data_IF_426314350468
#
_entry.id   IF_426314350468
#
_cell.length_a   1.000
_cell.length_b   1.000
_cell.length_c   1.000
_cell.angle_alpha   90.00
_cell.angle_beta   90.00
_cell.angle_gamma   90.00
#
_symmetry.space_group_name_H-M   'P 1'
#
loop_
_entity.id
_entity.type
_entity.pdbx_description
1 polymer ?
#
# COMPACT_ATOMS: atom_id res chain seq x y z
N UNK A 1 -17.00 -0.79 -14.67
CA UNK A 1 -16.04 -1.53 -13.57
C UNK A 1 -16.08 -2.44 -12.26
N UNK A 2 -17.12 -1.67 -11.40
CA UNK A 2 -17.57 -2.10 -10.32
C UNK A 2 -18.64 -3.40 -10.68
N UNK A 3 -19.09 -3.59 -11.45
CA UNK A 3 -19.50 -5.35 -11.92
C UNK A 3 -18.58 -5.76 -11.64
N UNK A 4 -17.34 -6.03 -12.72
CA UNK A 4 -16.29 -7.17 -12.79
C UNK A 4 -15.49 -7.28 -10.90
N UNK A 5 -15.81 -5.91 -10.19
CA UNK A 5 -15.22 -6.59 -9.13
C UNK A 5 -16.13 -7.30 -7.93
N UNK A 6 -16.71 -7.66 -8.85
CA UNK A 6 -18.12 -8.64 -7.91
C UNK A 6 -18.24 -10.19 -8.58
N UNK A 7 -17.74 -10.19 -9.71
CA UNK A 7 -17.47 -11.52 -10.55
C UNK A 7 -16.35 -12.49 -9.69
N UNK A 8 -17.17 -13.12 -9.78
CA UNK A 8 -15.82 -14.78 -9.35
C UNK A 8 -15.72 -15.87 -9.78
N UNK A 9 -14.61 -15.94 -10.54
CA UNK A 9 -14.28 -17.28 -11.05
C UNK A 9 -13.74 -18.61 -10.39
N UNK A 10 -14.80 -19.20 -10.15
CA UNK A 10 -14.51 -19.85 -9.42
C UNK A 10 -13.75 -21.17 -9.82
N UNK A 11 -13.12 -21.24 -11.20
CA UNK A 11 -12.07 -21.97 -11.79
C UNK A 11 -10.69 -22.02 -10.98
N UNK A 12 -10.77 -20.70 -10.39
CA UNK A 12 -9.33 -20.18 -9.73
C UNK A 12 -9.60 -20.44 -8.16
N UNK A 13 -8.02 -20.41 -7.58
CA UNK A 13 -7.63 -20.51 -6.05
C UNK A 13 -8.88 -19.37 -5.39
N UNK A 14 -9.26 -19.71 -3.66
CA UNK A 14 -9.79 -18.99 -3.55
C UNK A 14 -8.68 -17.87 -2.81
N UNK A 15 -7.66 -17.96 -2.82
CA UNK A 15 -6.35 -16.95 -2.77
C UNK A 15 -6.75 -16.18 -3.75
N UNK A 16 -6.65 -16.40 -5.20
CA UNK A 16 -6.37 -15.50 -6.23
C UNK A 16 -7.47 -15.01 -6.44
N UNK A 17 -8.98 -15.50 -6.03
CA UNK A 17 -9.65 -14.78 -5.93
C UNK A 17 -9.98 -13.34 -5.20
N UNK A 18 -9.49 -13.54 -4.00
CA UNK A 18 -9.91 -12.31 -3.35
C UNK A 18 -8.80 -11.41 -3.62
N UNK A 19 -7.45 -12.13 -4.36
CA UNK A 19 -6.70 -10.90 -4.17
C UNK A 19 -7.00 -10.28 -5.54
N UNK A 20 -6.89 -10.54 -6.42
CA UNK A 20 -8.27 -9.81 -7.61
C UNK A 20 -9.37 -9.22 -7.34
N UNK A 21 -10.58 -9.50 -6.75
CA UNK A 21 -11.41 -8.57 -5.88
C UNK A 21 -10.51 -7.68 -5.47
N UNK A 22 -9.87 -7.18 -4.39
CA UNK A 22 -9.38 -6.64 -3.78
C UNK A 22 -8.60 -5.39 -4.74
N UNK A 23 -7.38 -5.92 -5.61
CA UNK A 23 -7.04 -5.25 -6.66
C UNK A 23 -8.25 -4.11 -7.59
N UNK A 24 -9.04 -5.36 -8.01
CA UNK A 24 -10.53 -4.32 -8.61
C UNK A 24 -11.21 -3.44 -7.33
N UNK A 25 -11.27 -3.93 -6.74
CA UNK A 25 -11.80 -2.46 -6.15
C UNK A 25 -10.77 -1.53 -5.65
N UNK A 26 -10.05 -1.53 -5.35
CA UNK A 26 -8.57 -0.40 -5.66
C UNK A 26 -8.81 0.08 -6.36
N UNK A 27 -8.80 -0.48 -8.21
CA UNK A 27 -9.05 0.40 -9.19
C UNK A 27 -10.41 0.97 -9.18
N UNK A 28 -11.46 0.38 -9.09
CA UNK A 28 -12.48 1.28 -8.65
C UNK A 28 -12.53 2.46 -7.82
N UNK A 29 -12.35 2.86 -7.14
CA UNK A 29 -12.26 3.51 -5.75
C UNK A 29 -11.03 4.74 -6.12
N UNK A 30 -10.19 4.11 -6.77
CA UNK A 30 -9.76 5.05 -7.78
C UNK A 30 -9.74 5.70 -8.64
N UNK A 31 -10.67 5.13 -9.09
CA UNK A 31 -11.47 6.11 -10.30
C UNK A 31 -12.59 6.36 -10.08
N UNK A 32 -13.55 6.04 -9.07
CA UNK A 32 -14.84 6.74 -8.68
C UNK A 32 -14.19 8.14 -7.78
N UNK A 33 -13.06 8.33 -6.92
CA UNK A 33 -12.71 9.17 -5.86
C UNK A 33 -11.28 10.14 -6.70
N UNK A 34 -10.46 9.37 -7.31
CA UNK A 34 -9.39 10.43 -7.54
C UNK A 34 -8.55 10.11 -6.95
N UNK A 35 -8.13 8.82 -6.17
CA UNK A 35 -6.94 8.39 -5.08
C UNK A 35 -6.41 7.88 -5.55
N UNK A 36 -5.34 7.39 -5.38
CA UNK A 36 -4.23 6.10 -5.87
C UNK A 36 -4.58 4.69 -4.98
N UNK A 37 -3.63 3.63 -5.34
CA UNK A 37 -3.68 2.46 -5.38
C UNK A 37 -4.36 2.21 -3.59
N UNK A 38 -5.25 1.02 -3.32
CA UNK A 38 -5.47 0.59 -1.48
C UNK A 38 -5.59 1.52 -1.10
N UNK A 39 -6.40 3.00 -1.59
CA UNK A 39 -7.07 3.73 -0.51
C UNK A 39 -8.24 3.37 0.15
N UNK A 40 -8.15 3.35 1.57
CA UNK A 40 -9.20 2.61 2.51
C UNK A 40 -10.31 4.08 2.56
N UNK A 41 -11.70 3.74 2.25
CA UNK A 41 -12.72 4.36 2.78
C UNK A 41 -13.65 4.11 3.64
N UNK A 42 -12.87 3.43 4.45
CA UNK A 42 -13.28 2.97 5.92
C UNK A 42 -13.21 4.05 6.56
N UNK A 43 -14.57 4.80 7.37
CA UNK A 43 -14.51 5.79 8.46
C UNK A 43 -13.26 5.37 9.46
N UNK A 44 -12.53 6.29 9.93
CA UNK A 44 -11.84 6.15 11.21
C UNK A 44 -12.54 7.15 12.14
N UNK A 45 -12.51 6.72 12.98
CA UNK A 45 -13.10 7.00 14.63
C UNK A 45 -12.44 7.23 15.53
N UNK A 46 -11.95 8.60 15.40
CA UNK A 46 -10.60 8.79 16.46
C UNK A 46 -11.28 9.15 17.86
N UNK A 47 -10.09 8.65 18.33
CA UNK A 47 -10.24 8.45 20.14
C UNK A 47 -10.66 9.75 20.66
N UNK A 48 -11.29 9.73 22.04
CA UNK A 48 -11.57 11.10 22.92
C UNK A 48 -10.22 12.10 22.92
N UNK A 49 -10.30 12.91 22.33
CA UNK A 49 -9.53 14.08 22.30
C UNK A 49 -8.14 13.81 21.12
N UNK A 50 -8.02 12.96 20.27
CA UNK A 50 -7.31 12.76 19.11
C UNK A 50 -7.71 13.57 18.05
N UNK A 51 -6.57 14.37 17.57
CA UNK A 51 -7.07 15.05 16.53
C UNK A 51 -6.58 14.76 14.96
N UNK A 52 -7.44 14.86 14.15
CA UNK A 52 -7.69 13.90 13.26
C UNK A 52 -6.76 15.41 12.27
N UNK A 53 -5.71 15.09 11.54
CA UNK A 53 -5.76 16.28 9.96
C UNK A 53 -6.34 16.61 9.08
N UNK A 54 -6.87 17.65 8.50
CA UNK A 54 -7.16 18.00 7.60
C UNK A 54 -7.16 16.91 6.43
N UNK A 55 -6.09 16.74 6.11
CA UNK A 55 -5.65 16.08 5.08
C UNK A 55 -6.12 14.56 4.78
N UNK A 56 -6.53 14.42 6.59
CA UNK A 56 -7.36 12.77 6.29
C UNK A 56 -8.55 13.04 6.39
N UNK A 57 -9.43 14.02 6.20
CA UNK A 57 -10.99 13.85 6.16
C UNK A 57 -11.18 14.09 4.81
N UNK A 58 -12.72 13.57 4.44
CA UNK A 58 -13.06 14.17 3.28
C UNK A 58 -13.47 15.54 3.42
N UNK A 59 -14.04 15.61 2.22
CA UNK A 59 -14.80 17.30 1.59
C UNK A 59 -15.99 17.10 2.48
N UNK A 60 -16.73 16.03 3.05
CA UNK A 60 -18.13 16.18 3.49
C UNK A 60 -17.37 15.93 5.33
N UNK A 61 -16.32 16.45 5.78
CA UNK A 61 -15.04 16.36 7.14
C UNK A 61 -15.02 15.04 7.70
N UNK A 62 -15.55 13.98 6.48
CA UNK A 62 -15.35 12.44 7.39
C UNK A 62 -14.04 12.67 7.46
N UNK A 63 -13.70 11.49 8.63
CA UNK A 63 -12.12 11.02 8.55
C UNK A 63 -12.09 8.93 8.10
N UNK A 64 -11.09 9.14 7.48
CA UNK A 64 -10.60 8.05 6.64
C UNK A 64 -9.42 7.08 6.54
N UNK A 65 -9.43 5.90 6.75
CA UNK A 65 -8.03 5.69 7.07
C UNK A 65 -6.79 5.74 6.07
N UNK A 66 -7.78 5.91 4.56
CA UNK A 66 -6.47 6.94 3.13
C UNK A 66 -5.77 5.55 3.24
N UNK A 67 -4.63 6.29 2.65
CA UNK A 67 -3.39 5.09 2.12
C UNK A 67 -2.99 4.48 3.03
N UNK A 68 -3.25 3.14 2.72
CA UNK A 68 -2.76 1.89 3.84
C UNK A 68 -1.30 1.29 2.96
N UNK A 69 -1.19 1.50 1.82
CA UNK A 69 -0.44 0.55 0.71
C UNK A 69 1.57 1.28 1.24
N UNK A 70 2.45 0.33 1.89
CA UNK A 70 3.55 0.84 2.22
C UNK A 70 4.53 -0.06 1.62
N UNK A 71 5.58 0.93 1.13
CA UNK A 71 6.74 0.33 1.17
C UNK A 71 7.78 0.02 2.38
N UNK A 72 7.97 -1.15 2.86
CA UNK A 72 9.03 -0.95 3.75
C UNK A 72 9.80 -1.84 3.64
N UNK A 73 10.91 -0.93 4.13
CA UNK A 73 12.46 -1.43 3.91
C UNK A 73 13.34 -1.16 5.29
N UNK A 74 13.77 -2.30 6.07
CA UNK A 74 14.26 -2.10 7.09
C UNK A 74 13.35 -1.25 8.25
N UNK A 75 13.65 -0.50 8.84
CA UNK A 75 13.40 0.73 9.26
C UNK A 75 12.32 1.69 8.27
N UNK A 76 12.54 2.09 7.10
CA UNK A 76 12.44 2.78 6.50
C UNK A 76 11.01 2.62 6.21
N UNK A 77 9.93 3.58 6.13
CA UNK A 77 8.70 3.43 5.28
C UNK A 77 8.40 4.40 4.75
N UNK A 78 7.68 4.04 3.74
CA UNK A 78 7.56 5.29 2.14
C UNK A 78 5.83 4.70 1.79
N UNK A 79 5.08 5.58 2.19
CA UNK A 79 3.64 5.56 1.86
C UNK A 79 3.77 5.31 0.23
N UNK A 80 3.00 4.37 -0.45
CA UNK A 80 2.74 4.21 -1.93
C UNK A 80 0.89 4.54 -2.14
N UNK A 81 0.80 6.07 -2.00
CA UNK A 81 -0.25 7.07 -2.69
C UNK A 81 -1.04 7.14 -4.33
N UNK A 82 0.07 6.93 -5.21
CA UNK A 82 -0.21 6.64 -6.85
C UNK A 82 -0.02 5.89 -7.40
N UNK A 83 -0.63 5.21 -8.98
CA UNK A 83 -0.54 4.38 -9.36
C UNK A 83 1.03 4.25 -9.83
N UNK A 84 1.55 4.93 -10.15
CA UNK A 84 2.92 4.96 -10.90
C UNK A 84 3.64 4.18 -9.83
N UNK A 85 3.94 4.90 -8.73
CA UNK A 85 5.09 4.63 -7.64
C UNK A 85 4.55 2.93 -7.36
N UNK A 86 3.50 2.82 -7.17
CA UNK A 86 2.86 1.55 -6.81
C UNK A 86 3.52 0.24 -8.03
N UNK A 87 3.50 0.60 -9.40
CA UNK A 87 3.94 -0.40 -10.43
C UNK A 87 5.66 -0.34 -10.35
N UNK A 88 6.48 0.48 -10.33
CA UNK A 88 7.60 1.09 -10.21
C UNK A 88 7.99 0.36 -8.58
N UNK A 89 7.37 0.71 -7.28
CA UNK A 89 7.91 -0.29 -6.31
C UNK A 89 8.40 -1.88 -6.56
N UNK A 90 6.45 -2.64 -7.23
CA UNK A 90 6.91 -3.38 -7.39
C UNK A 90 7.79 -4.37 -8.25
N UNK A 91 7.52 -3.57 -9.25
CA UNK A 91 9.13 -3.75 -10.13
C UNK A 91 10.35 -4.06 -9.54
N UNK A 92 10.53 -3.48 -8.76
CA UNK A 92 11.89 -3.25 -8.15
C UNK A 92 11.84 -4.52 -6.84
N UNK A 93 10.23 -4.76 -6.25
CA UNK A 93 10.78 -5.66 -5.68
C UNK A 93 10.82 -7.14 -6.14
N UNK A 94 10.23 -7.09 -7.76
CA UNK A 94 10.50 -8.46 -8.13
C UNK A 94 11.91 -8.74 -8.81
N UNK A 95 12.37 -7.59 -8.99
CA UNK A 95 13.94 -7.79 -9.33
C UNK A 95 14.96 -7.96 -8.12
N UNK A 96 14.98 -7.03 -7.67
CA UNK A 96 15.67 -7.02 -6.24
C UNK A 96 15.58 -7.81 -4.85
N UNK A 97 14.00 -7.95 -4.46
CA UNK A 97 13.82 -8.82 -3.66
C UNK A 97 14.44 -8.68 -2.49
N UNK A 98 14.59 -9.32 -1.54
CA UNK A 98 15.22 -8.89 -0.26
C UNK A 98 16.57 -8.11 -0.14
N UNK A 99 17.10 -8.09 -1.45
CA UNK A 99 18.29 -6.86 -1.77
C UNK A 99 18.08 -5.39 -1.84
N UNK A 100 16.13 -5.45 -2.44
CA UNK A 100 16.14 -3.70 -2.76
C UNK A 100 16.56 -2.58 -1.30
N UNK A 101 16.34 -3.12 -0.23
CA UNK A 101 16.76 -2.11 1.01
C UNK A 101 18.04 -2.01 0.96
N UNK A 102 19.36 -2.41 0.56
CA UNK A 102 20.84 -1.83 0.61
C UNK A 102 20.83 -1.39 -1.14
N UNK A 103 20.24 -1.33 -2.02
CA UNK A 103 20.05 -0.63 -3.05
C UNK A 103 19.19 0.51 -3.44
N UNK A 104 18.25 1.19 -2.53
CA UNK A 104 17.43 2.04 -2.66
C UNK A 104 18.32 3.77 -2.57
N UNK A 105 19.18 3.57 -1.33
CA UNK A 105 19.87 4.83 -1.06
C UNK A 105 21.50 4.84 -1.12
N UNK A 106 21.73 3.82 -2.44
CA UNK A 106 22.90 3.86 -3.27
C UNK A 106 22.80 3.54 -4.87
N UNK A 107 22.64 2.55 -5.23
CA UNK A 107 22.23 2.52 -6.65
C UNK A 107 21.22 3.45 -7.12
N UNK A 108 21.77 4.49 -8.27
CA UNK A 108 21.12 5.78 -8.66
C UNK A 108 19.97 5.30 -9.21
N UNK A 109 19.95 4.12 -9.86
CA UNK A 109 18.94 3.50 -11.05
C UNK A 109 17.67 3.57 -10.01
N UNK A 110 18.03 2.59 -8.90
CA UNK A 110 16.83 2.41 -7.96
C UNK A 110 16.14 3.67 -7.03
N UNK A 111 17.15 4.64 -6.45
CA UNK A 111 17.14 6.12 -5.89
C UNK A 111 16.49 6.93 -7.39
N UNK A 112 16.64 6.97 -8.23
CA UNK A 112 15.85 8.15 -9.21
C UNK A 112 14.33 7.07 -9.53
N UNK A 113 13.77 6.05 -9.75
CA UNK A 113 13.03 5.41 -10.17
C UNK A 113 11.63 5.55 -8.60
N UNK A 114 12.44 5.80 -7.66
CA UNK A 114 11.49 5.65 -6.85
C UNK A 114 12.21 6.88 -6.01
N UNK A 115 11.98 7.89 -5.90
CA UNK A 115 12.58 9.46 -5.88
C UNK A 115 11.42 10.32 -5.23
N UNK A 116 10.14 9.91 -5.33
CA UNK A 116 9.12 10.28 -5.01
C UNK A 116 8.69 9.46 -3.95
N UNK A 117 9.06 8.83 -3.56
CA UNK A 117 9.07 7.74 -2.55
C UNK A 117 9.40 8.57 -1.04
N UNK A 118 8.40 9.07 -0.37
CA UNK A 118 8.78 9.68 0.62
C UNK A 118 8.83 8.89 1.84
N UNK A 119 10.36 8.61 2.39
CA UNK A 119 10.39 7.80 3.31
C UNK A 119 11.03 8.79 4.32
N UNK A 120 9.82 8.16 5.73
CA UNK A 120 10.00 8.09 7.26
C UNK A 120 10.89 6.75 7.78
N UNK A 121 11.54 7.31 8.67
CA UNK A 121 11.81 6.40 9.48
C UNK A 121 10.49 5.73 10.82
N UNK A 122 10.47 4.50 10.55
CA UNK A 122 9.84 3.97 11.42
C UNK A 122 10.67 3.22 12.29
N UNK A 123 10.02 3.91 13.44
CA UNK A 123 10.77 3.18 14.83
C UNK A 123 10.10 2.25 15.77
N UNK A 124 8.70 1.80 15.08
CA UNK A 124 8.49 0.24 15.47
C UNK A 124 9.46 -0.71 15.54
N UNK A 125 9.29 -1.55 16.22
CA UNK A 125 9.93 -2.65 16.40
C UNK A 125 10.12 -3.38 15.00
N UNK A 126 11.13 -3.88 14.52
CA UNK A 126 11.11 -4.81 13.12
C UNK A 126 10.53 -6.25 13.56
N UNK A 127 9.59 -6.12 12.68
CA UNK A 127 8.89 -7.70 12.97
C UNK A 127 9.83 -9.03 12.76
N UNK A 128 9.88 -9.74 13.93
CA UNK A 128 10.96 -10.80 13.79
C UNK A 128 10.05 -11.91 12.34
N UNK A 129 10.88 -12.27 11.65
CA UNK A 129 10.40 -13.14 10.79
C UNK A 129 9.44 -14.34 11.58
N UNK A 130 8.54 -14.46 11.08
CA UNK A 130 7.68 -16.06 11.45
C UNK A 130 8.85 -17.33 11.52
N UNK A 131 9.07 -17.27 12.87
CA UNK A 131 9.62 -18.74 13.64
C UNK A 131 9.43 -19.53 12.60
N UNK A 132 10.25 -20.22 11.63
CA UNK A 132 10.12 -21.53 10.67
C UNK A 132 9.40 -22.37 11.71
N UNK A 133 8.47 -23.34 11.35
CA UNK A 133 7.94 -24.57 11.64
C UNK A 133 8.60 -25.32 11.17
N UNK A 134 9.16 -25.75 12.04
CA UNK A 134 10.41 -27.18 12.16
C UNK A 134 9.49 -28.06 12.08
N UNK A 135 10.03 -28.81 10.53
CA UNK A 135 9.19 -30.33 10.23
C UNK A 135 9.59 -31.41 11.11
#
# INVERSE_FOLDING_TARGET
>A
MRELAKLSAKSVSRKHRRNLRESLVSVVTSLERGVGPFYSTAQYIPEKGEHVPASLRTDEGRAEYGYRCKLRLGNQVAKVDNWSLYFRVNFMRIIFKGGLQHHIFVNPVVTECLDDAEFVQDYSPLQKPPKGRKK
#
